data_IF_137955989359
#
_entry.id   IF_137955989359
#
_cell.length_a   1.000
_cell.length_b   1.000
_cell.length_c   1.000
_cell.angle_alpha   90.00
_cell.angle_beta   90.00
_cell.angle_gamma   90.00
#
_symmetry.space_group_name_H-M   'P 1'
#
loop_
_entity.id
_entity.type
_entity.pdbx_description
1 polymer ?
#
# COMPACT_ATOMS: atom_id res chain seq x y z
N UNK A 1 5.25 4.49 6.31
CA UNK A 1 3.74 4.02 6.63
C UNK A 1 3.25 5.34 6.91
N UNK A 2 2.58 5.67 5.80
CA UNK A 2 1.42 6.33 5.58
C UNK A 2 0.08 5.76 5.16
N UNK A 3 -1.06 6.74 6.52
CA UNK A 3 -2.40 5.47 6.48
C UNK A 3 -3.31 6.40 6.50
N UNK A 4 -4.19 6.33 4.57
CA UNK A 4 -5.23 7.66 4.92
C UNK A 4 -6.73 6.80 5.55
N UNK A 5 -7.40 7.34 6.39
CA UNK A 5 -8.41 7.14 6.94
C UNK A 5 -9.29 7.35 6.35
N UNK A 6 -9.41 8.15 5.38
CA UNK A 6 -10.64 8.96 4.49
C UNK A 6 -10.24 8.40 3.01
N UNK A 7 -11.02 8.23 2.37
CA UNK A 7 -10.74 7.97 0.48
C UNK A 7 -10.13 9.43 -0.53
N UNK A 8 -9.36 10.30 -0.37
CA UNK A 8 -9.00 11.35 -0.76
C UNK A 8 -8.32 11.03 -2.02
N UNK A 9 -8.36 11.63 -3.37
CA UNK A 9 -7.49 11.52 -4.57
C UNK A 9 -5.79 12.24 -4.34
N UNK A 10 -5.40 12.13 -2.94
CA UNK A 10 -4.31 12.56 -2.87
C UNK A 10 -3.11 11.60 -1.98
N UNK A 11 -2.16 11.48 -1.74
CA UNK A 11 -0.99 10.79 -1.13
C UNK A 11 -0.83 11.61 0.26
N UNK A 12 0.15 11.56 1.01
CA UNK A 12 0.73 12.56 2.09
C UNK A 12 1.76 12.58 1.96
N UNK A 13 2.53 11.71 0.95
CA UNK A 13 4.01 11.33 0.60
C UNK A 13 4.10 11.13 -0.99
N UNK A 14 5.00 11.65 -1.88
CA UNK A 14 5.68 11.38 -3.10
C UNK A 14 5.95 9.46 -2.87
N UNK A 15 6.14 8.76 -3.81
CA UNK A 15 5.53 7.29 -4.24
C UNK A 15 7.73 7.41 -4.12
N UNK A 16 8.20 6.25 -2.99
CA UNK A 16 9.51 5.84 -3.13
C UNK A 16 9.79 4.50 -2.03
N UNK A 17 10.53 3.84 -2.61
CA UNK A 17 11.02 2.41 -2.13
C UNK A 17 10.74 2.42 -0.61
N UNK A 18 11.04 3.49 0.24
CA UNK A 18 11.15 3.59 2.01
C UNK A 18 9.75 3.81 2.35
N UNK A 19 8.52 4.77 1.38
CA UNK A 19 7.13 4.82 1.71
C UNK A 19 6.14 4.43 1.14
N UNK A 20 5.41 3.39 2.31
CA UNK A 20 4.17 2.85 1.48
C UNK A 20 2.62 3.87 1.96
N UNK A 21 2.34 4.39 1.18
CA UNK A 21 0.86 5.19 1.25
C UNK A 21 -0.21 3.82 1.10
N UNK A 22 -0.77 4.06 1.70
CA UNK A 22 -2.21 2.91 2.37
C UNK A 22 -2.82 3.54 2.84
N UNK A 23 -4.53 3.33 1.94
CA UNK A 23 -6.08 3.62 2.62
C UNK A 23 -6.41 2.00 3.40
N UNK A 24 -7.32 2.50 3.80
CA UNK A 24 -8.28 1.25 4.80
C UNK A 24 -8.75 1.83 6.08
N UNK A 25 -9.86 1.21 6.63
CA UNK A 25 -9.96 0.98 8.00
C UNK A 25 -11.03 -0.77 8.12
N UNK A 26 -9.98 -1.24 7.98
CA UNK A 26 -9.96 -2.97 8.10
C UNK A 26 -8.41 -3.04 9.08
N UNK A 27 -8.72 -4.64 9.29
CA UNK A 27 -7.45 -5.18 9.76
C UNK A 27 -6.29 -5.13 8.62
N UNK A 28 -6.84 -5.57 7.33
CA UNK A 28 -6.06 -5.84 6.36
C UNK A 28 -5.04 -4.91 5.87
N UNK A 29 -5.17 -3.65 6.18
CA UNK A 29 -3.73 -2.47 6.37
C UNK A 29 -2.73 -3.16 6.96
N UNK A 30 -2.65 -4.17 8.29
CA UNK A 30 -1.60 -4.40 8.81
C UNK A 30 -0.81 -5.37 8.28
N UNK A 31 -1.45 -6.61 7.40
CA UNK A 31 -1.01 -7.43 6.32
C UNK A 31 0.14 -6.97 5.21
N UNK A 32 -0.87 -5.06 4.64
CA UNK A 32 0.07 -4.73 4.12
C UNK A 32 1.65 -4.03 4.20
N UNK A 33 0.76 -3.56 5.83
CA UNK A 33 2.08 -2.85 6.53
C UNK A 33 3.50 -4.27 6.80
N UNK A 34 2.89 -5.34 7.07
CA UNK A 34 4.18 -6.33 7.27
C UNK A 34 4.77 -6.49 6.02
N UNK A 35 3.89 -6.88 5.06
CA UNK A 35 4.95 -7.34 3.29
C UNK A 35 5.87 -5.86 3.09
N UNK A 36 5.52 -5.00 3.15
CA UNK A 36 6.24 -3.64 2.93
C UNK A 36 7.69 -3.93 3.97
N UNK A 37 7.49 -4.11 5.13
CA UNK A 37 8.34 -4.02 6.31
C UNK A 37 9.41 -4.99 6.09
N UNK A 38 8.71 -6.61 5.76
CA UNK A 38 9.53 -7.47 5.04
C UNK A 38 10.01 -7.52 3.56
N UNK A 39 9.89 -6.56 2.75
CA UNK A 39 10.47 -6.37 1.45
C UNK A 39 10.05 -6.46 0.36
N UNK A 40 8.42 -7.24 0.56
CA UNK A 40 8.12 -8.02 -0.01
C UNK A 40 7.16 -7.16 -1.29
N UNK A 41 7.27 -5.63 -1.01
CA UNK A 41 6.89 -4.74 -1.80
C UNK A 41 7.78 -3.56 -2.47
N UNK A 42 7.77 -3.49 -4.06
CA UNK A 42 8.92 -2.66 -4.47
C UNK A 42 7.41 -1.18 -4.72
N UNK A 43 8.07 -0.44 -5.65
CA UNK A 43 7.43 0.74 -6.22
C UNK A 43 6.51 0.39 -6.67
N UNK A 44 6.19 -0.67 -7.53
CA UNK A 44 4.93 -1.06 -8.70
C UNK A 44 3.91 -2.01 -7.31
N UNK A 45 4.33 -2.41 -6.89
CA UNK A 45 3.37 -3.35 -5.99
C UNK A 45 1.65 -3.36 -5.48
N UNK A 46 1.37 -2.45 -6.22
CA UNK A 46 -0.05 -2.35 -6.35
C UNK A 46 -0.71 -2.82 -7.34
N UNK A 47 -0.03 -2.35 -8.52
CA UNK A 47 -0.21 -2.64 -9.84
C UNK A 47 0.30 -4.36 -10.11
N UNK A 48 1.60 -4.61 -9.58
CA UNK A 48 1.52 -6.32 -9.11
C UNK A 48 0.32 -6.98 -8.51
N UNK A 49 0.14 -6.29 -7.53
CA UNK A 49 -1.53 -7.12 -6.86
C UNK A 49 -2.56 -7.32 -7.80
N UNK A 50 -2.59 -5.87 -7.84
CA UNK A 50 -4.38 -6.20 -9.40
C UNK A 50 -3.82 -7.04 -10.36
N UNK A 51 -2.92 -7.11 -10.58
CA UNK A 51 -2.81 -7.63 -11.87
C UNK A 51 -2.70 -9.66 -11.38
N UNK A 52 -2.22 -9.70 -10.51
CA UNK A 52 -2.15 -11.46 -9.79
C UNK A 52 -3.70 -11.57 -9.49
N UNK A 53 -4.58 -10.80 -9.04
CA UNK A 53 -6.06 -11.28 -9.02
C UNK A 53 -6.95 -11.54 -10.67
N UNK A 54 -7.23 -12.96 -10.41
CA UNK A 54 -7.96 -13.37 -11.62
C UNK A 54 -9.74 -13.28 -11.12
N UNK A 55 -10.44 -12.49 -12.20
CA UNK A 55 -11.29 -12.56 -12.15
C UNK A 55 -12.54 -13.68 -12.50
#
# INVERSE_FOLDING_TARGET
VCIDLLPYGTTQAAERSDILNVGGFSDEVFTVIDNFVNGHYGSAHWLEEIEAVTL
#
